data_IF_230960646044
#
_entry.id   IF_230960646044
#
_cell.length_a   1.000
_cell.length_b   1.000
_cell.length_c   1.000
_cell.angle_alpha   90.00
_cell.angle_beta   90.00
_cell.angle_gamma   90.00
#
_symmetry.space_group_name_H-M   'P 1'
#
loop_
_entity.id
_entity.type
_entity.pdbx_description
1 polymer ?
#
# COMPACT_ATOMS: atom_id res chain seq x y z
N UNK A 1 -19.56 -4.35 -1.14
CA UNK A 1 -17.78 -3.75 -0.92
C UNK A 1 -18.29 -2.34 -0.06
N UNK A 2 -18.84 -1.37 -0.38
CA UNK A 2 -18.82 0.14 0.34
C UNK A 2 -19.13 -0.27 1.77
N UNK A 3 -20.29 -0.94 2.66
CA UNK A 3 -20.48 -0.84 3.83
C UNK A 3 -19.70 -1.15 4.52
N UNK A 4 -18.72 -1.87 4.08
CA UNK A 4 -17.24 -2.54 5.02
C UNK A 4 -16.17 -1.70 4.51
N UNK A 5 -16.18 -0.55 3.41
CA UNK A 5 -14.83 0.43 3.41
C UNK A 5 -15.20 1.40 4.45
N UNK A 6 -16.86 1.52 4.60
CA UNK A 6 -16.95 2.92 5.17
C UNK A 6 -16.76 2.59 7.10
N UNK A 7 -17.12 1.14 7.36
CA UNK A 7 -16.14 0.75 8.80
C UNK A 7 -14.60 0.22 8.74
N UNK A 8 -13.91 0.20 7.87
CA UNK A 8 -13.08 0.31 7.74
C UNK A 8 -11.93 1.75 7.86
N UNK A 9 -12.79 2.72 7.21
CA UNK A 9 -13.03 3.68 7.15
C UNK A 9 -13.20 4.37 9.24
N UNK A 10 -14.12 3.91 9.72
CA UNK A 10 -14.37 4.33 11.00
C UNK A 10 -13.91 3.52 12.42
N UNK A 11 -13.88 2.52 11.71
CA UNK A 11 -13.61 1.22 13.26
C UNK A 11 -12.81 -0.06 12.33
N UNK A 12 -11.25 0.56 11.89
CA UNK A 12 -10.74 -0.61 11.12
C UNK A 12 -10.54 -2.13 12.49
N UNK A 13 -10.50 -1.97 14.09
CA UNK A 13 -10.53 -3.02 14.33
C UNK A 13 -11.80 -3.90 13.93
N UNK A 14 -12.96 -3.50 13.85
CA UNK A 14 -14.32 -3.89 13.69
C UNK A 14 -14.34 -4.52 11.96
N UNK A 15 -13.96 -3.93 10.82
CA UNK A 15 -13.30 -3.98 9.86
C UNK A 15 -12.80 -5.76 9.54
N UNK A 16 -11.41 -5.51 10.28
CA UNK A 16 -10.60 -7.17 10.07
C UNK A 16 -11.56 -7.68 10.98
N UNK A 17 -12.42 -7.63 12.32
CA UNK A 17 -12.94 -8.46 12.93
C UNK A 17 -13.70 -9.14 11.45
N UNK A 18 -14.53 -8.42 11.06
CA UNK A 18 -15.82 -8.63 9.85
C UNK A 18 -14.93 -9.75 8.30
N UNK A 19 -13.54 -8.93 8.41
CA UNK A 19 -13.22 -9.54 7.59
C UNK A 19 -12.08 -11.26 7.58
N UNK A 20 -11.75 -11.43 8.96
CA UNK A 20 -11.40 -12.54 9.62
C UNK A 20 -12.10 -13.59 9.70
N UNK A 21 -13.14 -13.13 10.17
CA UNK A 21 -15.37 -14.36 10.06
C UNK A 21 -15.20 -14.38 8.34
N UNK A 22 -14.75 -14.62 7.71
CA UNK A 22 -15.36 -14.52 5.95
C UNK A 22 -14.07 -15.79 5.93
N UNK A 23 -13.34 -15.92 7.14
CA UNK A 23 -12.52 -17.28 6.52
C UNK A 23 -11.53 -17.45 5.84
N UNK A 24 -11.11 -15.91 5.25
CA UNK A 24 -10.12 -15.73 3.84
C UNK A 24 -8.98 -16.73 4.44
N UNK A 25 -8.60 -16.56 2.65
CA UNK A 25 -7.30 -17.80 2.68
C UNK A 25 -6.51 -16.95 1.85
N UNK A 26 -4.96 -17.16 1.98
CA UNK A 26 -3.81 -16.91 1.48
C UNK A 26 -3.89 -16.31 0.08
N UNK A 27 -4.87 -17.41 -0.93
CA UNK A 27 -4.83 -17.30 -1.80
C UNK A 27 -6.12 -16.13 -2.43
N UNK A 28 -6.86 -15.87 -1.37
CA UNK A 28 -7.89 -14.70 -1.59
C UNK A 28 -7.04 -13.31 -1.26
N UNK A 29 -5.93 -13.38 -0.73
CA UNK A 29 -5.34 -12.21 0.28
C UNK A 29 -4.53 -11.56 -1.30
N UNK A 30 -3.65 -13.02 -2.12
CA UNK A 30 -3.05 -12.47 -3.36
C UNK A 30 -4.02 -12.60 -4.24
N UNK A 31 -4.84 -12.46 -4.44
CA UNK A 31 -6.65 -12.84 -5.56
C UNK A 31 -6.36 -11.07 -5.17
N UNK A 32 -6.45 -10.76 -4.03
CA UNK A 32 -7.06 -8.73 -3.59
C UNK A 32 -5.71 -8.39 -4.15
N UNK A 33 -4.31 -8.31 -3.97
CA UNK A 33 -3.63 -7.88 -4.37
C UNK A 33 -3.47 -7.59 -5.50
N UNK A 34 -3.00 -8.61 -6.26
CA UNK A 34 -3.48 -8.81 -7.99
C UNK A 34 -4.44 -7.92 -8.27
N UNK A 35 -5.88 -8.30 -8.13
CA UNK A 35 -6.32 -7.21 -8.88
C UNK A 35 -6.35 -5.87 -8.41
N UNK A 36 -5.94 -5.34 -6.91
CA UNK A 36 -5.87 -3.92 -6.81
C UNK A 36 -4.66 -3.46 -7.33
N UNK A 37 -3.48 -4.20 -7.24
CA UNK A 37 -2.02 -3.60 -8.43
C UNK A 37 -2.80 -3.40 -9.96
N UNK A 38 -3.47 -4.45 -10.21
CA UNK A 38 -3.61 -3.95 -12.53
C UNK A 38 -4.78 -3.01 -12.08
N UNK A 39 -5.52 -2.97 -10.82
CA UNK A 39 -6.77 -1.79 -10.97
C UNK A 39 -5.77 -0.20 -11.08
N UNK A 40 -4.73 -0.08 -9.79
CA UNK A 40 -3.64 1.12 -9.75
C UNK A 40 -3.00 0.82 -10.76
N UNK A 41 -2.47 0.19 -11.57
CA UNK A 41 -1.43 0.55 -12.64
C UNK A 41 -3.11 1.40 -13.79
N UNK A 42 -3.98 0.70 -14.09
CA UNK A 42 -4.85 1.40 -15.26
C UNK A 42 -5.19 2.25 -14.66
N UNK A 43 -5.56 2.78 -13.19
CA UNK A 43 -6.18 4.06 -12.78
C UNK A 43 -4.44 5.38 -12.97
N UNK A 44 -3.73 4.79 -12.59
CA UNK A 44 -2.31 5.62 -12.81
C UNK A 44 -2.24 6.10 -14.58
N UNK A 45 -2.12 4.50 -15.37
CA UNK A 45 -1.80 5.11 -16.68
C UNK A 45 -3.12 6.11 -17.28
N UNK A 46 -4.39 5.88 -16.50
CA UNK A 46 -4.97 6.78 -17.03
C UNK A 46 -4.97 7.98 -16.34
N UNK A 47 -4.58 8.51 -15.34
CA UNK A 47 -4.56 9.51 -15.08
C UNK A 47 -3.58 10.64 -15.29
N UNK A 48 -2.54 9.58 -16.09
CA UNK A 48 -0.90 10.26 -16.68
C UNK A 48 -1.48 10.56 -18.03
N UNK A 49 -2.94 10.38 -18.34
CA UNK A 49 -3.60 10.84 -20.24
C UNK A 49 -4.53 11.85 -19.69
N UNK A 50 -5.09 11.90 -18.25
CA UNK A 50 -6.24 13.15 -18.50
C UNK A 50 -5.87 14.49 -17.48
N UNK A 51 -4.59 13.97 -17.07
CA UNK A 51 -4.28 15.04 -16.15
C UNK A 51 -2.53 15.15 -16.22
N UNK A 52 -2.21 15.68 -17.59
CA UNK A 52 -0.42 15.80 -18.25
C UNK A 52 0.43 16.62 -17.67
N UNK A 53 -0.54 17.46 -16.94
CA UNK A 53 0.63 18.26 -15.79
C UNK A 53 0.98 17.63 -14.33
N UNK A 54 -0.12 16.48 -14.10
CA UNK A 54 0.60 16.33 -12.92
C UNK A 54 1.71 14.96 -12.93
N UNK A 55 1.74 14.67 -14.18
CA UNK A 55 2.55 13.88 -14.55
C UNK A 55 3.75 13.97 -15.09
N UNK A 56 3.93 15.65 -15.36
CA UNK A 56 5.31 16.02 -15.49
C UNK A 56 6.39 16.60 -14.75
N UNK A 57 5.30 16.39 -13.48
CA UNK A 57 6.48 16.35 -12.05
C UNK A 57 6.81 15.47 -11.10
N UNK A 58 7.08 14.17 -12.31
CA UNK A 58 6.98 12.92 -11.63
C UNK A 58 8.42 13.04 -11.85
N UNK A 59 9.55 13.35 -12.44
CA UNK A 59 10.64 12.83 -12.85
C UNK A 59 10.63 11.57 -13.43
N UNK A 60 11.56 10.66 -12.44
CA UNK A 60 12.16 9.24 -12.97
C UNK A 60 10.74 8.33 -12.93
N UNK A 61 10.39 8.52 -12.36
CA UNK A 61 8.34 7.89 -11.95
C UNK A 61 7.97 8.13 -13.38
N UNK A 62 7.97 9.14 -13.70
CA UNK A 62 6.88 9.49 -15.26
C UNK A 62 7.30 8.20 -16.01
N UNK A 63 8.62 7.87 -16.59
CA UNK A 63 9.23 6.52 -17.38
C UNK A 63 8.29 5.34 -17.05
N UNK A 64 8.29 5.16 -15.62
CA UNK A 64 7.69 4.10 -15.02
C UNK A 64 6.07 4.09 -15.43
N UNK A 65 5.14 4.98 -15.44
CA UNK A 65 3.97 5.29 -15.95
C UNK A 65 3.53 4.94 -17.54
N UNK A 66 4.46 4.87 -17.81
CA UNK A 66 4.20 4.62 -19.64
C UNK A 66 4.32 2.91 -19.86
N UNK A 67 5.08 2.12 -18.68
CA UNK A 67 4.88 0.49 -18.85
C UNK A 67 3.72 0.57 -17.25
N UNK A 68 3.08 -0.19 -18.11
CA UNK A 68 1.81 -0.36 -16.62
C UNK A 68 1.64 -1.46 -16.09
N UNK A 69 2.08 -2.66 -16.88
CA UNK A 69 2.21 -3.97 -16.35
C UNK A 69 3.83 -4.07 -15.52
N UNK A 70 4.85 -2.96 -15.86
CA UNK A 70 5.82 -2.97 -14.89
C UNK A 70 5.60 -2.38 -13.48
N UNK A 71 4.48 -1.33 -13.88
CA UNK A 71 4.06 -0.97 -12.64
C UNK A 71 3.40 -1.40 -11.57
N UNK A 72 2.25 -2.61 -12.18
CA UNK A 72 1.81 -3.44 -11.31
C UNK A 72 2.60 -4.53 -10.95
N UNK A 73 3.27 -4.69 -11.95
CA UNK A 73 4.13 -6.24 -11.18
C UNK A 73 5.32 -5.64 -10.20
N UNK A 74 5.34 -4.56 -9.30
CA UNK A 74 6.45 -3.35 -9.47
C UNK A 74 5.39 -3.43 -7.61
N UNK A 75 3.89 -3.21 -7.83
CA UNK A 75 2.90 -3.10 -6.82
C UNK A 75 2.90 -4.28 -6.54
N UNK A 76 2.58 -5.56 -6.73
CA UNK A 76 2.43 -6.98 -6.48
C UNK A 76 3.56 -6.85 -5.65
N UNK A 77 4.72 -7.06 -6.12
CA UNK A 77 6.00 -7.20 -5.39
C UNK A 77 6.46 -6.50 -4.17
N UNK A 78 5.81 -5.37 -3.75
CA UNK A 78 5.88 -4.11 -3.00
C UNK A 78 4.80 -4.53 -1.65
N UNK A 79 3.68 -4.86 -2.32
CA UNK A 79 2.40 -5.86 -1.37
C UNK A 79 2.78 -6.88 -0.82
N UNK A 80 3.73 -8.05 -1.72
CA UNK A 80 4.04 -8.77 -0.94
C UNK A 80 5.01 -9.01 0.01
N UNK A 81 6.13 -8.18 -0.24
CA UNK A 81 7.01 -7.78 0.39
C UNK A 81 6.58 -7.04 1.90
N UNK A 82 5.45 -6.45 2.02
CA UNK A 82 4.71 -5.51 3.06
C UNK A 82 4.03 -6.72 3.52
N UNK A 83 3.46 -7.83 3.35
CA UNK A 83 2.49 -8.52 4.07
C UNK A 83 3.84 -10.04 4.50
N UNK A 84 5.20 -10.08 3.93
CA UNK A 84 6.02 -10.79 4.54
C UNK A 84 6.62 -9.93 5.49
N UNK A 85 7.07 -8.45 5.51
CA UNK A 85 7.23 -7.56 6.78
C UNK A 85 6.45 -7.51 7.67
N UNK A 86 5.06 -7.53 7.54
CA UNK A 86 3.68 -7.62 8.60
C UNK A 86 4.00 -8.50 9.22
N UNK A 87 4.11 -9.82 8.80
CA UNK A 87 3.60 -11.06 9.24
C UNK A 87 5.06 -11.29 10.31
N UNK A 88 6.13 -11.13 9.58
CA UNK A 88 8.03 -11.88 10.11
C UNK A 88 8.59 -10.75 10.91
N UNK A 89 8.26 -9.55 10.82
CA UNK A 89 8.52 -8.87 11.78
C UNK A 89 7.63 -8.08 13.03
N UNK A 90 5.95 -8.30 12.68
CA UNK A 90 5.18 -8.54 14.02
C UNK A 90 5.39 -9.74 14.45
N UNK A 91 5.42 -11.12 14.07
CA UNK A 91 6.01 -11.65 14.51
C UNK A 91 7.01 -11.87 15.75
N UNK A 92 8.11 -11.28 15.17
CA UNK A 92 9.51 -11.41 16.13
C UNK A 92 9.23 -10.23 17.18
N UNK A 93 8.35 -9.42 16.97
CA UNK A 93 7.70 -8.77 18.44
C UNK A 93 6.43 -9.51 19.17
N UNK A 94 6.54 -10.60 18.95
CA UNK A 94 5.40 -11.36 19.80
C UNK A 94 4.07 -11.16 19.34
N UNK A 95 3.66 -10.45 18.20
CA UNK A 95 2.27 -10.91 17.56
C UNK A 95 2.24 -12.27 16.95
N UNK A 96 0.54 -12.24 16.68
CA UNK A 96 -0.06 -13.64 16.50
C UNK A 96 -0.35 -13.84 15.08
N UNK A 97 0.03 -12.67 14.55
CA UNK A 97 -0.28 -12.60 13.06
C UNK A 97 0.21 -13.58 11.68
N UNK A 98 -0.88 -14.05 10.99
CA UNK A 98 -0.04 -15.42 9.95
C UNK A 98 0.27 -15.04 8.62
N UNK A 99 0.80 -15.31 7.97
CA UNK A 99 1.13 -14.45 6.79
C UNK A 99 0.27 -14.37 5.43
N UNK A 100 -0.94 -15.40 6.02
CA UNK A 100 -1.93 -15.41 5.16
C UNK A 100 -3.07 -14.74 5.54
N UNK A 101 -3.34 -13.74 7.19
CA UNK A 101 -3.82 -12.70 7.58
C UNK A 101 -3.51 -11.48 6.70
N UNK A 102 -1.94 -11.45 6.95
CA UNK A 102 -1.08 -10.23 6.41
C UNK A 102 -1.30 -10.00 4.82
N UNK A 103 -1.69 -10.95 4.06
CA UNK A 103 -1.60 -10.64 3.30
C UNK A 103 -3.76 -10.36 2.67
N UNK A 104 -4.36 -10.59 3.13
CA UNK A 104 -5.55 -10.21 3.44
C UNK A 104 -5.55 -9.06 3.97
N UNK A 105 -4.76 -8.59 4.78
CA UNK A 105 -5.15 -7.21 5.58
C UNK A 105 -4.76 -5.97 4.56
N UNK A 106 -3.09 -6.45 4.07
CA UNK A 106 -2.83 -5.44 2.56
C UNK A 106 -3.48 -5.58 1.53
N UNK A 107 -4.19 -6.52 1.28
CA UNK A 107 -5.00 -6.59 0.06
C UNK A 107 -6.41 -5.84 0.29
N UNK A 108 -6.59 -5.77 1.60
CA UNK A 108 -8.02 -4.89 1.67
C UNK A 108 -7.60 -3.61 1.61
N UNK A 109 -6.55 -3.39 2.40
CA UNK A 109 -5.79 -1.98 2.46
C UNK A 109 -5.69 -1.40 1.28
N UNK A 110 -5.09 -2.08 0.31
CA UNK A 110 -4.85 -1.43 -0.92
C UNK A 110 -6.54 -1.54 -2.03
N UNK A 111 -7.29 -2.40 -1.64
CA UNK A 111 -8.92 -2.65 -2.08
C UNK A 111 -9.46 -1.19 -1.29
N UNK A 112 -9.34 -0.30 -0.12
CA UNK A 112 -9.69 0.89 0.37
C UNK A 112 -9.26 1.82 -0.67
N UNK A 113 -7.71 1.43 -0.91
CA UNK A 113 -7.04 3.22 -1.54
C UNK A 113 -7.03 3.17 -2.81
N UNK A 114 -7.72 2.20 -3.32
CA UNK A 114 -7.44 2.55 -4.86
C UNK A 114 -9.16 3.27 -5.01
N UNK A 115 -10.25 2.70 -3.98
CA UNK A 115 -11.77 3.11 -4.13
C UNK A 115 -11.41 4.95 -4.01
N UNK A 116 -9.99 5.51 -3.73
CA UNK A 116 -9.98 6.97 -2.61
C UNK A 116 -9.04 7.03 -4.13
N UNK A 117 -8.40 6.23 -4.88
CA UNK A 117 -7.62 6.79 -5.95
C UNK A 117 -8.16 7.32 -7.00
N UNK A 118 -9.84 6.29 -7.10
CA UNK A 118 -10.42 6.56 -8.04
C UNK A 118 -11.35 8.22 -8.53
N UNK A 119 -11.58 8.16 -6.42
CA UNK A 119 -12.00 9.38 -6.34
C UNK A 119 -11.48 10.77 -6.48
N UNK A 120 -9.88 10.65 -6.04
CA UNK A 120 -9.03 11.63 -6.13
C UNK A 120 -8.87 12.14 -7.67
N UNK A 121 -9.03 10.55 -8.49
CA UNK A 121 -8.19 11.17 -9.82
C UNK A 121 -9.79 12.18 -10.07
N UNK A 122 -10.75 11.67 -10.29
CA UNK A 122 -11.91 12.23 -10.63
C UNK A 122 -11.98 13.79 -10.26
N UNK A 123 -11.71 13.93 -8.59
CA UNK A 123 -11.55 15.42 -7.94
C UNK A 123 -10.61 16.22 -8.55
N UNK A 124 -9.16 15.58 -8.43
CA UNK A 124 -8.20 16.33 -10.06
C UNK A 124 -8.19 17.18 -10.92
N UNK A 125 -9.54 15.92 -11.97
CA UNK A 125 -10.35 17.01 -13.16
C UNK A 125 -10.70 17.95 -12.73
N UNK A 126 -12.22 17.66 -11.75
CA UNK A 126 -13.32 18.21 -11.65
C UNK A 126 -12.67 19.75 -10.78
N UNK A 127 -11.50 19.72 -9.73
CA UNK A 127 -11.53 20.66 -8.92
C UNK A 127 -9.80 20.53 -8.42
N UNK A 128 -8.83 20.97 -8.90
CA UNK A 128 -8.06 20.17 -9.34
C UNK A 128 -6.73 20.24 -7.60
N UNK A 129 -6.76 21.89 -7.25
CA UNK A 129 -6.36 21.72 -5.53
C UNK A 129 -7.09 20.99 -4.75
N UNK A 130 -8.58 20.98 -4.89
CA UNK A 130 -9.13 19.91 -4.01
C UNK A 130 -8.08 17.99 -4.52
N UNK A 131 -7.70 17.78 -5.74
CA UNK A 131 -7.46 16.60 -5.94
C UNK A 131 -6.04 16.51 -5.09
N UNK A 132 -5.54 17.21 -4.68
CA UNK A 132 -3.67 17.10 -4.24
C UNK A 132 -3.99 17.31 -3.02
N UNK A 133 -5.59 17.85 -2.25
CA UNK A 133 -5.32 18.11 -0.66
C UNK A 133 -6.09 16.52 -0.30
N UNK A 134 -7.26 16.05 -1.11
CA UNK A 134 -7.42 14.52 -1.28
C UNK A 134 -6.68 13.51 -1.07
N UNK A 135 -5.53 13.62 -2.27
CA UNK A 135 -3.98 12.88 -1.76
C UNK A 135 -3.38 12.62 -1.00
N UNK A 136 -3.25 14.08 0.27
CA UNK A 136 -2.79 14.00 1.05
C UNK A 136 -3.29 13.52 2.35
N UNK A 137 -4.78 13.42 1.80
CA UNK A 137 -5.57 12.68 2.84
C UNK A 137 -5.63 11.47 2.90
N UNK A 138 -6.02 11.04 1.43
CA UNK A 138 -5.15 9.54 1.41
C UNK A 138 -3.93 9.33 2.12
N UNK A 139 -3.17 9.32 1.77
CA UNK A 139 -1.80 8.95 2.19
C UNK A 139 -1.74 9.06 3.89
N UNK A 140 -2.42 9.97 4.57
CA UNK A 140 -2.83 10.17 6.10
C UNK A 140 -3.81 8.71 6.12
N UNK A 141 -4.32 7.83 5.74
CA UNK A 141 -5.43 7.28 5.92
C UNK A 141 -4.83 5.90 5.83
N UNK A 142 -3.90 6.02 4.96
CA UNK A 142 -3.12 4.69 4.33
C UNK A 142 -1.91 3.97 5.64
N UNK A 143 -1.31 5.31 5.95
CA UNK A 143 -0.15 5.35 7.13
C UNK A 143 -1.30 5.01 8.04
N UNK A 144 -2.69 5.58 8.61
CA UNK A 144 -3.23 5.31 9.56
C UNK A 144 -3.86 3.58 9.92
N UNK A 145 -4.55 3.17 8.67
CA UNK A 145 -5.10 1.80 8.28
C UNK A 145 -3.73 0.86 8.34
N UNK A 146 -2.88 0.99 7.53
CA UNK A 146 -1.34 -0.05 8.19
C UNK A 146 -0.93 -0.59 9.60
N UNK A 147 -1.09 0.86 10.23
CA UNK A 147 -0.53 0.89 11.93
C UNK A 147 -2.36 0.35 12.41
N UNK A 148 -3.34 0.26 11.88
CA UNK A 148 -4.84 -0.29 12.96
C UNK A 148 -4.94 -1.86 12.35
N UNK A 149 -4.48 -1.83 10.90
CA UNK A 149 -4.48 -3.37 10.85
C UNK A 149 -3.04 -3.85 10.96
N UNK A 150 -2.37 -3.52 11.28
CA UNK A 150 -1.01 -4.25 11.97
C UNK A 150 -1.58 -4.54 13.30
N UNK A 151 -2.23 -3.89 14.27
CA UNK A 151 -2.36 -4.28 15.47
C UNK A 151 -3.56 -5.31 15.18
N UNK A 152 -4.60 -4.76 14.61
CA UNK A 152 -5.68 -5.74 14.54
C UNK A 152 -5.16 -7.37 14.24
N UNK A 153 -4.07 -7.51 13.59
CA UNK A 153 -3.78 -9.05 12.36
C UNK A 153 -2.99 -9.33 13.93
N UNK A 154 -1.94 -8.75 14.47
CA UNK A 154 -1.14 -8.92 15.25
C UNK A 154 -1.76 -9.12 17.06
N UNK A 155 -3.10 -8.46 17.55
CA UNK A 155 -2.89 -8.12 18.70
C UNK A 155 -2.27 -6.70 19.71
N UNK A 156 -1.68 -6.48 18.40
CA UNK A 156 -0.95 -5.18 19.65
C UNK A 156 -2.45 -4.20 20.15
N UNK A 157 -1.79 -3.98 21.02
CA UNK A 157 -2.06 -3.25 22.17
C UNK A 157 -1.62 -1.30 22.29
N UNK A 158 -0.31 -1.09 21.96
CA UNK A 158 0.27 0.31 21.75
C UNK A 158 0.29 0.56 19.89
N UNK A 159 -0.30 1.28 19.95
CA UNK A 159 0.03 1.97 18.45
C UNK A 159 1.11 2.49 18.15
N UNK A 160 1.96 3.21 19.30
CA UNK A 160 2.69 4.19 19.08
C UNK A 160 4.82 2.96 18.87
N UNK A 161 4.32 2.27 19.82
CA UNK A 161 4.85 0.82 19.05
C UNK A 161 5.46 0.73 18.12
N UNK A 162 3.74 0.26 17.64
CA UNK A 162 3.36 -0.18 16.24
C UNK A 162 3.87 0.70 15.06
N UNK A 163 3.62 2.44 15.06
CA UNK A 163 4.51 3.41 14.08
C UNK A 163 6.15 2.94 14.26
N UNK A 164 6.60 2.89 15.80
CA UNK A 164 8.36 2.31 15.62
C UNK A 164 8.44 1.70 15.30
N UNK A 165 8.04 0.25 15.66
CA UNK A 165 8.37 -0.81 14.68
C UNK A 165 8.06 -0.54 12.70
N UNK A 166 7.31 -0.27 12.62
CA UNK A 166 6.83 0.11 10.95
C UNK A 166 8.15 1.18 10.58
N UNK A 167 8.51 1.97 11.28
CA UNK A 167 9.16 3.31 11.14
C UNK A 167 10.73 2.48 10.62
N UNK A 168 11.05 1.70 11.85
CA UNK A 168 12.54 1.07 11.73
C UNK A 168 12.64 -0.24 11.47
N UNK A 169 11.41 -0.97 10.75
CA UNK A 169 11.52 -1.73 9.15
C UNK A 169 11.24 -1.04 8.31
N UNK A 170 11.14 -0.25 7.61
CA UNK A 170 10.95 0.58 6.49
C UNK A 170 12.48 1.10 6.39
N UNK A 171 13.59 1.81 7.42
CA UNK A 171 14.40 2.44 7.23
C UNK A 171 15.20 1.04 6.83
N UNK A 172 15.31 -0.04 7.86
CA UNK A 172 16.27 -1.38 7.70
C UNK A 172 15.85 -2.05 6.41
N UNK A 173 14.93 -2.08 6.09
CA UNK A 173 14.49 -2.74 4.87
C UNK A 173 15.02 -2.14 3.47
N UNK A 174 14.82 -0.57 3.73
CA UNK A 174 15.25 0.37 2.53
C UNK A 174 16.63 0.16 2.69
N UNK A 175 17.70 0.23 3.84
CA UNK A 175 18.78 -0.10 3.43
C UNK A 175 19.30 -1.00 3.04
N UNK A 176 18.55 -2.25 3.42
CA UNK A 176 19.41 -3.63 2.99
C UNK A 176 18.97 -3.54 1.02
N UNK A 177 18.04 -3.58 1.07
CA UNK A 177 17.63 -3.55 -0.46
C UNK A 177 18.88 -2.48 -1.39
N UNK A 178 18.70 -1.17 -0.45
CA UNK A 178 20.23 -0.67 -1.48
C UNK A 178 21.01 -1.21 -1.45
N UNK A 179 21.68 -1.77 -0.01
CA UNK A 179 22.96 -2.33 -0.11
C UNK A 179 22.58 -3.90 -1.26
N UNK A 180 21.91 -4.10 -0.73
CA UNK A 180 21.61 -5.79 -2.26
C UNK A 180 21.97 -5.03 -3.77
N UNK A 181 21.44 -3.72 -3.87
CA UNK A 181 21.03 -2.89 -4.79
C UNK A 181 22.91 -2.67 -5.92
N UNK A 182 23.61 -2.40 -4.32
CA UNK A 182 25.09 -1.47 -4.58
C UNK A 182 25.67 -3.15 -4.84
N UNK A 183 25.57 -3.97 -3.75
CA UNK A 183 26.33 -5.32 -4.77
C UNK A 183 26.08 -5.73 -5.69
N UNK A 184 24.59 -5.75 -6.55
CA UNK A 184 24.65 -5.94 -7.75
C UNK A 184 24.85 -5.91 -9.10
N UNK A 185 25.39 -3.86 -8.69
CA UNK A 185 26.26 -3.12 -9.45
C UNK A 185 24.84 -2.57 -10.10
N UNK A 186 23.72 -2.55 -9.50
CA UNK A 186 22.63 -1.44 -10.05
C UNK A 186 21.91 -0.34 -9.58
N UNK A 187 23.38 -0.02 -8.89
CA UNK A 187 23.41 1.67 -8.40
C UNK A 187 23.42 2.34 -10.07
N UNK A 188 22.77 3.70 -10.16
CA UNK A 188 23.08 4.26 -11.35
C UNK A 188 24.33 4.61 -11.27
N UNK A 189 25.58 4.93 -12.01
CA UNK A 189 26.31 5.45 -12.30
C UNK A 189 26.53 7.20 -12.33
N UNK A 190 26.54 7.74 -11.05
CA UNK A 190 26.80 9.52 -11.49
C UNK A 190 27.71 9.59 -12.36
N UNK A 191 26.71 10.27 -13.48
CA UNK A 191 27.99 11.05 -14.78
C UNK A 191 28.72 11.93 -13.95
N UNK A 192 29.86 11.48 -14.19
CA UNK A 192 30.78 12.28 -13.85
C UNK A 192 31.15 13.43 -14.39
#
# INVERSE_FOLDING_TARGET
MIPLMNLTLRQPFAAWSVLRARGLTAADGWALIVATAALAAILSWLGAWLVPAAAEGAGLLGILVHRPFSMAAVQVVSAALGAVLLSGVGRAFGGTGRLADALVAIGWIEAVMIALQAAQLVLSILLPPLGALFGIATLLLAAYLVVAFTMAVHGFRNPLLVVLGIVGTVMMTSFLLSLLAAMLGLLPELPV
#
